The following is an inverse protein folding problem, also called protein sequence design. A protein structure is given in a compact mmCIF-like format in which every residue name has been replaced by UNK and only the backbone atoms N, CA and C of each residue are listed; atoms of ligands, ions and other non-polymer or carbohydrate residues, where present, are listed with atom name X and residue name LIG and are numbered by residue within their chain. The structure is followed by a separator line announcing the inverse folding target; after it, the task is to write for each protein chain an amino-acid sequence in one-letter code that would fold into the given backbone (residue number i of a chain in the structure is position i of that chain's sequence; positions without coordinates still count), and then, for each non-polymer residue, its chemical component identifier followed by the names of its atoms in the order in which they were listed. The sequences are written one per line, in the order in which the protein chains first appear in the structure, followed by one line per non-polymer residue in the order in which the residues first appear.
data_IF_434907546965
#
_entry.id   IF_434907546965
#
_cell.length_a   1.000
_cell.length_b   1.000
_cell.length_c   1.000
_cell.angle_alpha   90.00
_cell.angle_beta   90.00
_cell.angle_gamma   90.00
#
_symmetry.space_group_name_H-M   'P 1'
#
loop_
_entity.id
_entity.type
_entity.pdbx_description
1 polymer ?
#
# COMPACT_ATOMS: atom_id res chain seq x y z
N UNK A 1 -0.70 2.30 -35.29
CA UNK A 1 -0.79 1.64 -33.74
C UNK A 1 0.29 2.54 -32.58
N UNK A 2 0.87 3.47 -32.24
CA UNK A 2 1.91 3.47 -31.75
C UNK A 2 2.23 2.47 -30.34
N UNK A 3 2.91 1.81 -30.56
CA UNK A 3 3.09 0.77 -29.47
C UNK A 3 3.97 1.60 -28.38
N UNK A 4 2.82 1.38 -26.79
CA UNK A 4 3.20 2.03 -25.65
C UNK A 4 4.09 1.25 -25.32
N UNK A 5 5.44 2.17 -24.89
CA UNK A 5 6.96 2.17 -24.18
C UNK A 5 6.80 1.01 -23.48
N UNK A 6 7.48 0.27 -23.31
CA UNK A 6 7.76 -0.94 -22.13
C UNK A 6 8.40 -0.31 -21.06
N UNK A 7 7.88 -0.78 -19.91
CA UNK A 7 8.47 -0.29 -18.34
C UNK A 7 9.40 -0.93 -18.37
N UNK A 8 10.69 -0.26 -18.21
CA UNK A 8 12.04 -0.22 -17.89
C UNK A 8 12.39 -0.46 -16.35
N UNK A 9 12.30 -1.48 -15.65
CA UNK A 9 12.79 -1.19 -14.46
C UNK A 9 14.59 -0.42 -13.95
N UNK A 10 14.13 0.54 -13.07
CA UNK A 10 14.88 1.65 -12.77
C UNK A 10 15.90 2.27 -13.89
N UNK A 11 14.79 2.26 -14.61
CA UNK A 11 15.45 3.70 -15.88
C UNK A 11 14.90 5.11 -15.13
N UNK A 12 15.37 6.05 -16.10
CA UNK A 12 14.74 6.82 -15.37
C UNK A 12 13.29 7.80 -15.01
N UNK A 13 12.34 7.13 -15.67
CA UNK A 13 11.23 7.12 -15.51
C UNK A 13 10.86 6.33 -13.95
N UNK A 14 11.43 5.84 -13.38
CA UNK A 14 10.82 4.76 -12.15
C UNK A 14 11.97 5.08 -11.43
N UNK A 15 13.29 5.64 -11.52
CA UNK A 15 14.02 6.14 -10.38
C UNK A 15 13.41 7.45 -9.81
N UNK A 16 12.51 8.34 -11.21
CA UNK A 16 12.40 9.76 -10.54
C UNK A 16 10.87 9.54 -9.72
N UNK A 17 10.06 8.31 -10.04
CA UNK A 17 9.01 7.93 -9.28
C UNK A 17 9.38 7.64 -7.86
N UNK A 18 10.58 6.67 -7.41
CA UNK A 18 11.42 6.33 -6.34
C UNK A 18 11.71 7.35 -5.42
N UNK A 19 12.58 8.28 -5.73
CA UNK A 19 13.02 9.56 -5.47
C UNK A 19 11.75 10.62 -5.40
N UNK A 20 10.51 10.89 -5.79
CA UNK A 20 9.42 11.49 -5.23
C UNK A 20 8.31 10.64 -4.37
N UNK A 21 8.65 9.84 -4.60
CA UNK A 21 7.76 9.09 -3.02
C UNK A 21 8.43 9.29 -2.11
N UNK A 22 9.77 9.26 -1.78
CA UNK A 22 10.50 9.44 -0.69
C UNK A 22 10.46 11.02 -0.29
N UNK A 23 11.04 11.63 -1.62
CA UNK A 23 11.23 13.33 -1.19
C UNK A 23 9.65 13.98 -0.68
N UNK A 24 8.63 13.71 -1.08
CA UNK A 24 6.95 14.44 -1.05
C UNK A 24 6.70 14.33 0.22
N UNK A 25 6.46 13.32 1.08
CA UNK A 25 6.40 13.26 2.40
C UNK A 25 6.73 14.02 3.57
N UNK A 26 8.26 14.15 3.06
CA UNK A 26 9.42 15.04 3.84
C UNK A 26 8.62 16.77 3.60
N UNK A 27 8.88 17.19 2.06
CA UNK A 27 8.48 18.43 1.86
C UNK A 27 6.85 18.86 2.22
N UNK A 28 6.02 18.31 2.35
CA UNK A 28 5.17 18.31 2.62
C UNK A 28 4.52 18.47 4.22
N UNK A 29 5.50 17.49 4.41
CA UNK A 29 5.42 17.98 6.56
C UNK A 29 6.12 19.25 6.78
N UNK A 30 7.43 19.41 5.80
CA UNK A 30 8.23 20.20 6.54
C UNK A 30 7.09 21.80 6.24
N UNK A 31 6.46 21.69 4.49
CA UNK A 31 5.41 23.00 4.65
C UNK A 31 4.45 23.21 5.42
N UNK A 32 4.06 21.93 5.96
CA UNK A 32 3.04 22.09 7.52
C UNK A 32 3.46 22.16 8.33
N UNK A 33 4.72 22.12 8.73
CA UNK A 33 5.63 23.05 9.59
C UNK A 33 6.09 23.97 9.63
N UNK A 34 6.42 24.61 8.78
CA UNK A 34 6.97 26.29 8.44
C UNK A 34 5.48 26.88 8.66
N UNK A 35 4.11 26.36 8.36
CA UNK A 35 3.06 27.20 7.93
C UNK A 35 2.46 26.85 9.26
N UNK A 36 2.94 26.56 10.13
CA UNK A 36 1.93 26.24 11.05
C UNK A 36 0.25 26.23 10.95
N UNK A 37 -0.10 25.79 9.93
CA UNK A 37 -1.19 26.15 9.33
C UNK A 37 -2.37 25.27 9.52
N UNK A 38 -3.35 24.72 10.00
CA UNK A 38 -4.39 23.52 10.14
C UNK A 38 -4.85 23.34 9.28
N UNK A 39 -4.87 24.85 8.01
CA UNK A 39 -5.63 24.66 6.69
C UNK A 39 -4.99 24.05 5.65
N UNK A 40 -3.26 24.69 5.81
CA UNK A 40 -2.57 23.91 4.65
C UNK A 40 -2.37 22.15 5.01
N UNK A 41 -2.40 21.61 6.10
CA UNK A 41 -2.55 20.57 6.16
C UNK A 41 -4.05 20.08 5.82
N UNK A 42 -5.33 20.69 5.88
CA UNK A 42 -6.12 19.92 5.36
C UNK A 42 -5.86 20.30 3.97
N UNK A 43 -5.78 20.95 3.38
CA UNK A 43 -5.56 20.87 1.78
C UNK A 43 -4.60 19.87 1.52
N UNK A 44 -3.59 19.55 2.10
CA UNK A 44 -3.03 18.51 1.43
C UNK A 44 -3.24 16.99 1.70
N UNK A 45 -4.27 16.89 2.88
CA UNK A 45 -4.87 15.62 2.83
C UNK A 45 -6.36 15.66 2.14
N UNK A 46 -6.64 16.47 1.71
CA UNK A 46 -7.95 16.89 0.48
C UNK A 46 -7.60 16.59 -0.61
N UNK A 47 -5.80 17.29 -0.77
CA UNK A 47 -5.59 16.74 -2.44
C UNK A 47 -5.27 15.60 -2.59
N UNK A 48 -4.44 14.83 -1.61
CA UNK A 48 -3.80 13.25 -1.48
C UNK A 48 -5.08 12.34 -1.74
N UNK A 49 -5.75 12.78 -0.84
CA UNK A 49 -7.24 11.55 -0.81
C UNK A 49 -8.23 12.13 -2.25
N UNK A 50 -7.94 13.23 -2.67
CA UNK A 50 -8.66 13.23 -3.91
C UNK A 50 -8.14 12.36 -5.49
N UNK A 51 -6.65 12.84 -5.26
CA UNK A 51 -5.57 12.47 -6.13
C UNK A 51 -5.83 10.61 -6.05
N UNK A 52 -5.56 10.52 -4.96
CA UNK A 52 -6.00 8.93 -4.91
C UNK A 52 -7.67 8.33 -5.42
N UNK A 53 -8.41 9.02 -5.01
CA UNK A 53 -9.91 8.64 -5.57
C UNK A 53 -10.06 8.55 -6.88
N UNK A 54 -9.81 10.06 -7.27
CA UNK A 54 -9.63 10.66 -9.09
C UNK A 54 -8.49 9.66 -9.82
N UNK A 55 -7.85 8.97 -9.44
CA UNK A 55 -6.80 7.83 -9.91
C UNK A 55 -7.72 6.97 -9.96
N UNK A 56 -8.31 6.33 -8.94
CA UNK A 56 -9.08 5.02 -8.63
C UNK A 56 -10.26 5.09 -10.07
N UNK A 57 -11.30 6.56 -10.16
CA UNK A 57 -12.29 6.14 -10.58
C UNK A 57 -11.60 6.59 -12.14
N UNK A 58 -11.05 7.20 -12.25
CA UNK A 58 -10.20 7.36 -14.29
C UNK A 58 -9.55 6.16 -14.58
N UNK A 59 -9.14 5.51 -13.45
CA UNK A 59 -8.29 3.89 -14.05
C UNK A 59 -9.66 3.18 -14.80
N UNK A 60 -10.62 2.84 -13.48
CA UNK A 60 -11.92 2.30 -14.03
C UNK A 60 -12.42 2.42 -14.76
N UNK A 61 -12.86 3.86 -15.16
CA UNK A 61 -13.52 4.67 -16.61
C UNK A 61 -12.57 4.14 -17.67
N UNK A 62 -11.66 4.58 -17.70
CA UNK A 62 -10.61 4.56 -19.31
C UNK A 62 -10.60 2.48 -19.24
N UNK A 63 -10.40 1.78 -18.12
CA UNK A 63 -10.79 0.30 -18.71
C UNK A 63 -11.54 0.03 -19.11
N UNK A 64 -13.23 0.86 -18.55
CA UNK A 64 -13.94 -0.26 -18.82
C UNK A 64 -14.59 0.38 -20.13
N UNK A 65 -14.29 2.09 -20.89
CA UNK A 65 -14.24 2.56 -22.06
C UNK A 65 -13.75 1.35 -23.49
N UNK A 66 -12.40 0.87 -22.98
CA UNK A 66 -11.77 0.18 -23.80
C UNK A 66 -12.12 -1.56 -23.58
N UNK A 67 -13.12 -1.72 -23.16
CA UNK A 67 -13.76 -3.10 -22.64
C UNK A 67 -12.30 -3.79 -22.57
N UNK A 68 -11.63 -3.30 -21.78
CA UNK A 68 -10.18 -4.24 -21.58
C UNK A 68 -10.13 -4.90 -20.63
N UNK A 69 -10.93 -5.31 -19.75
CA UNK A 69 -11.26 -5.95 -18.54
C UNK A 69 -12.60 -6.48 -18.36
N UNK A 70 -12.94 -7.40 -17.91
CA UNK A 70 -13.60 -8.22 -17.42
C UNK A 70 -14.33 -7.60 -16.00
N UNK A 71 -15.74 -7.85 -15.62
CA UNK A 71 -16.36 -6.96 -14.48
C UNK A 71 -15.48 -7.69 -13.37
N UNK A 72 -15.39 -8.46 -13.43
CA UNK A 72 -14.54 -9.58 -11.98
C UNK A 72 -13.36 -8.42 -11.84
N UNK A 73 -12.85 -7.79 -12.43
CA UNK A 73 -11.41 -6.92 -12.43
C UNK A 73 -11.83 -5.57 -11.52
N UNK A 74 -12.98 -5.36 -11.98
CA UNK A 74 -13.32 -3.97 -11.61
C UNK A 74 -13.56 -3.80 -10.19
N UNK A 75 -14.01 -4.82 -9.77
CA UNK A 75 -14.06 -5.07 -7.77
C UNK A 75 -12.94 -4.66 -6.95
N UNK A 76 -13.37 -3.65 -5.90
CA UNK A 76 -12.01 -3.46 -5.22
C UNK A 76 -11.64 -4.08 -4.11
N UNK A 77 -11.00 -5.65 -4.72
CA UNK A 77 -10.76 -6.35 -3.93
C UNK A 77 -9.26 -7.07 -3.91
N UNK A 78 -8.32 -6.07 -4.26
CA UNK A 78 -7.03 -6.33 -4.17
C UNK A 78 -6.83 -5.62 -3.05
N UNK A 79 -5.71 -5.71 -2.03
CA UNK A 79 -5.38 -5.38 -1.12
C UNK A 79 -4.92 -3.91 -1.02
N UNK A 80 -4.16 -3.45 -2.32
CA UNK A 80 -4.44 -1.92 -2.56
C UNK A 80 -5.59 -1.39 -2.74
N UNK A 81 -6.46 -1.46 -3.11
CA UNK A 81 -7.90 -0.78 -2.85
C UNK A 81 -8.03 -0.30 -1.09
N UNK A 82 -8.19 -1.59 -0.92
CA UNK A 82 -8.17 -1.27 0.60
C UNK A 82 -7.52 -0.41 1.28
N UNK A 83 -6.17 -0.94 1.22
CA UNK A 83 -5.37 0.22 1.97
C UNK A 83 -5.65 1.61 1.09
N UNK A 84 -5.71 1.83 -0.01
CA UNK A 84 -5.72 3.16 -0.32
C UNK A 84 -7.08 3.86 0.58
N UNK A 85 -8.28 2.98 0.76
CA UNK A 85 -9.62 3.44 1.55
C UNK A 85 -9.20 3.76 3.20
N UNK A 86 -8.54 2.51 3.53
CA UNK A 86 -8.07 2.88 4.53
C UNK A 86 -7.02 3.92 5.36
N UNK A 87 -5.40 4.24 4.30
CA UNK A 87 -4.81 5.43 4.60
C UNK A 87 -5.59 6.82 4.50
N UNK A 88 -6.66 6.36 3.30
CA UNK A 88 -7.76 8.23 3.32
C UNK A 88 -8.47 8.44 5.00
N UNK A 89 -8.95 7.33 4.88
CA UNK A 89 -9.35 7.42 6.40
C UNK A 89 -8.73 7.72 7.83
N UNK A 90 -7.60 7.19 7.54
CA UNK A 90 -6.47 7.18 8.47
C UNK A 90 -6.21 8.69 8.42
N UNK A 91 -5.53 9.55 7.33
CA UNK A 91 -5.39 11.08 6.74
C UNK A 91 -6.74 11.84 7.93
N UNK A 92 -7.81 12.09 7.68
CA UNK A 92 -8.88 12.38 7.94
C UNK A 92 -9.03 12.24 9.66
N UNK A 93 -9.38 10.79 10.48
CA UNK A 93 -9.40 10.01 11.00
C UNK A 93 -8.26 11.22 12.07
N UNK A 94 -7.25 10.72 11.72
CA UNK A 94 -5.83 10.77 12.93
C UNK A 94 -5.83 9.54 13.59
N UNK A 95 -6.49 8.86 13.32
CA UNK A 95 -6.66 7.65 14.28
C UNK A 95 -5.84 6.83 14.54
N UNK A 96 -4.86 6.11 15.41
CA UNK A 96 -4.07 5.31 15.52
C UNK A 96 -4.43 3.95 14.61
N UNK A 97 -5.66 3.22 15.19
CA UNK A 97 -6.24 2.24 14.46
C UNK A 97 -6.07 2.18 13.27
N UNK A 98 -6.47 3.06 12.42
CA UNK A 98 -6.25 3.24 10.43
C UNK A 98 -5.39 3.46 10.55
N UNK A 99 -4.53 4.33 11.38
CA UNK A 99 -3.42 4.13 10.86
C UNK A 99 -2.24 3.06 10.48
N UNK A 100 -2.63 2.05 12.18
CA UNK A 100 -1.49 0.92 11.78
C UNK A 100 -2.04 -0.47 10.92
N UNK A 101 -3.37 -0.32 10.45
CA UNK A 101 -3.88 -0.91 9.43
C UNK A 101 -3.05 -0.67 8.35
N UNK A 102 -3.60 1.04 7.65
CA UNK A 102 -2.98 1.15 6.78
C UNK A 102 -1.33 1.18 6.67
N UNK A 103 -0.58 1.09 7.91
CA UNK A 103 0.91 0.91 7.90
C UNK A 103 1.60 -0.50 7.37
N UNK A 104 0.67 -1.09 7.86
CA UNK A 104 1.25 -2.60 8.04
C UNK A 104 0.69 -3.29 6.12
N UNK A 105 -0.48 -2.89 5.62
CA UNK A 105 -0.87 -3.20 4.20
C UNK A 105 -0.36 -2.47 3.42
N UNK A 106 -0.26 -0.98 3.74
CA UNK A 106 0.41 -0.02 2.74
C UNK A 106 1.72 -0.63 2.82
N UNK A 107 2.79 -0.18 3.44
CA UNK A 107 4.13 -0.77 3.34
C UNK A 107 4.55 -1.91 3.06
N UNK A 108 3.77 -2.96 3.85
CA UNK A 108 3.77 -4.53 3.50
C UNK A 108 3.62 -4.88 2.05
N UNK A 109 2.76 -4.14 1.57
CA UNK A 109 2.25 -4.46 0.12
C UNK A 109 2.66 -3.35 -1.17
N UNK A 110 2.80 -2.30 -1.03
CA UNK A 110 3.02 -1.18 -1.61
C UNK A 110 4.30 -0.93 -2.12
N UNK A 111 5.17 -0.73 -0.92
CA UNK A 111 6.62 -1.17 -1.19
C UNK A 111 7.10 -1.65 -2.18
N UNK A 112 6.86 -3.08 -1.91
CA UNK A 112 7.47 -4.41 -3.20
C UNK A 112 6.68 -3.72 -4.64
N UNK A 113 5.39 -3.16 -4.72
CA UNK A 113 4.62 -2.88 -5.88
C UNK A 113 5.58 -1.75 -6.54
N UNK A 114 6.27 -0.86 -5.50
CA UNK A 114 7.07 -0.03 -5.90
C UNK A 114 8.37 0.30 -6.55
N UNK A 115 8.86 -0.91 -5.75
CA UNK A 115 10.45 -1.15 -6.22
C UNK A 115 10.22 -2.52 -7.24
N UNK A 116 9.72 -3.34 -7.17
CA UNK A 116 9.64 -4.63 -8.08
C UNK A 116 8.42 -4.38 -8.95
N UNK A 117 8.13 -3.64 -9.61
CA UNK A 117 6.67 -3.52 -10.44
C UNK A 117 6.20 -4.13 -11.60
N UNK A 118 5.28 -5.30 -11.05
CA UNK A 118 4.72 -6.37 -12.03
C UNK A 118 3.70 -5.28 -13.93
N UNK A 119 4.97 -4.22 -14.14
CA UNK A 119 3.90 -3.49 -14.78
C UNK A 119 4.31 -3.33 -16.30
N UNK A 120 3.51 -3.83 -17.16
CA UNK A 120 4.04 -4.04 -18.79
C UNK A 120 4.29 -2.63 -19.20
N UNK A 121 3.57 -1.32 -19.29
CA UNK A 121 3.66 -0.27 -19.64
C UNK A 121 4.55 0.78 -18.96
N UNK A 122 5.49 1.51 -20.01
CA UNK A 122 6.35 2.27 -19.43
C UNK A 122 5.79 4.40 -19.69
N UNK A 123 6.59 5.00 -19.34
CA UNK A 123 6.26 6.13 -19.43
C UNK A 123 5.80 6.81 -20.68
N UNK A 124 5.28 7.79 -21.37
CA UNK A 124 3.96 8.16 -20.44
C UNK A 124 2.57 7.29 -20.78
N UNK A 125 2.50 6.28 -20.69
CA UNK A 125 1.25 5.99 -20.30
C UNK A 125 0.25 6.25 -19.23
N UNK A 126 -0.65 6.22 -19.64
CA UNK A 126 -1.78 6.35 -18.08
C UNK A 126 -1.94 5.15 -17.38
N UNK A 127 -1.38 4.30 -17.73
CA UNK A 127 -1.55 2.80 -17.05
C UNK A 127 -0.07 2.90 -16.01
N UNK A 128 0.92 3.63 -16.66
CA UNK A 128 2.32 3.67 -15.58
C UNK A 128 1.82 4.86 -14.30
N UNK A 129 1.18 6.11 -14.73
CA UNK A 129 0.45 6.74 -13.80
C UNK A 129 -0.11 6.24 -12.90
N UNK A 130 -1.05 5.71 -13.15
CA UNK A 130 -2.12 4.92 -12.30
C UNK A 130 -2.03 4.43 -11.34
N UNK A 131 -0.88 3.04 -12.40
CA UNK A 131 -0.47 2.22 -10.85
C UNK A 131 0.79 2.87 -9.96
N UNK A 132 1.04 3.76 -10.59
CA UNK A 132 2.80 4.68 -9.18
C UNK A 132 1.82 5.26 -8.15
N UNK A 133 0.41 5.96 -8.67
CA UNK A 133 -0.48 7.42 -7.92
C UNK A 133 -0.63 6.54 -7.02
N UNK A 134 -1.22 5.19 -7.52
CA UNK A 134 -2.28 4.78 -6.55
C UNK A 134 -0.97 3.82 -5.30
N UNK A 135 0.40 3.78 -5.16
CA UNK A 135 1.36 2.50 -4.86
C UNK A 135 1.54 3.92 -3.89
N UNK A 136 2.21 4.78 -4.79
CA UNK A 136 3.12 5.85 -3.94
C UNK A 136 2.30 6.46 -3.39
N UNK A 137 0.89 6.98 -3.85
CA UNK A 137 -0.06 7.72 -2.99
C UNK A 137 -0.32 7.16 -1.23
N UNK A 138 -0.45 6.02 -1.23
CA UNK A 138 -0.27 5.49 0.14
C UNK A 138 0.80 5.67 1.27
N UNK A 139 1.95 5.46 0.26
CA UNK A 139 2.81 5.36 1.04
C UNK A 139 3.73 7.05 1.16
N UNK A 140 3.16 7.64 0.51
CA UNK A 140 3.46 9.39 0.62
C UNK A 140 2.50 9.18 1.98
N UNK A 141 0.91 9.13 2.12
CA UNK A 141 0.13 9.85 3.52
C UNK A 141 0.78 8.82 4.68
N UNK A 142 1.28 8.01 4.57
CA UNK A 142 1.53 6.87 5.78
C UNK A 142 3.03 8.08 6.10
N UNK A 143 3.83 8.11 5.60
CA UNK A 143 4.75 8.90 6.01
C UNK A 143 4.23 10.31 6.52
N UNK A 144 3.55 10.95 5.56
CA UNK A 144 3.43 12.29 6.19
C UNK A 144 2.39 12.02 7.48
N UNK A 145 1.42 10.93 8.05
CA UNK A 145 1.00 10.79 9.13
C UNK A 145 2.31 10.67 10.39
N UNK A 146 3.22 9.95 9.96
CA UNK A 146 3.99 9.34 11.09
C UNK A 146 4.98 11.14 11.01
N UNK A 147 5.04 11.78 9.97
CA UNK A 147 5.95 12.95 9.85
C UNK A 147 5.06 14.23 10.86
N UNK A 148 4.01 14.00 10.70
CA UNK A 148 2.73 15.02 10.95
C UNK A 148 2.62 15.10 12.51
N UNK A 149 2.10 13.87 12.69
CA UNK A 149 0.87 13.81 14.11
C UNK A 149 1.79 12.41 15.02
N UNK A 150 2.79 12.28 13.72
CA UNK A 150 3.87 11.06 15.07
C UNK A 150 3.18 10.01 15.47
N UNK A 151 2.27 9.47 14.78
CA UNK A 151 1.63 8.33 14.75
C UNK A 151 2.40 6.97 14.10
N UNK A 152 2.83 5.96 14.73
CA UNK A 152 3.57 4.89 14.58
C UNK A 152 2.87 3.60 15.14
N UNK A 153 3.50 2.46 14.34
CA UNK A 153 2.40 1.15 15.06
C UNK A 153 3.16 0.64 16.56
N UNK A 154 2.37 -0.37 17.50
CA UNK A 154 2.89 -1.05 18.83
C UNK A 154 2.66 -2.08 18.50
N UNK A 155 3.16 -3.00 19.98
CA UNK A 155 3.22 -4.47 19.83
C UNK A 155 1.40 -5.03 19.22
N UNK A 156 0.45 -4.79 20.31
CA UNK A 156 -0.80 -4.83 20.26
C UNK A 156 -1.35 -4.56 18.60
N UNK A 157 -0.48 -3.74 17.60
CA UNK A 157 -0.89 -3.47 16.27
C UNK A 157 -0.69 -4.57 15.66
N UNK A 158 0.09 -5.67 15.84
CA UNK A 158 0.82 -6.43 14.85
C UNK A 158 -1.40 -7.81 15.19
N UNK A 159 -1.28 -8.00 16.19
CA UNK A 159 -2.58 -8.98 16.42
C UNK A 159 -3.60 -8.23 15.67
N UNK A 160 -3.98 -7.11 16.04
CA UNK A 160 -5.14 -6.24 15.38
C UNK A 160 -5.43 -6.01 13.94
N UNK A 161 -3.76 -6.04 13.35
CA UNK A 161 -3.72 -5.95 11.76
C UNK A 161 -4.02 -7.31 10.99
N UNK A 162 -3.38 -8.17 11.32
CA UNK A 162 -3.62 -9.50 11.67
C UNK A 162 -4.92 -9.83 11.68
N UNK A 163 -5.43 -9.68 12.49
CA UNK A 163 -7.27 -9.85 12.76
C UNK A 163 -8.18 -9.37 11.27
N UNK A 164 -7.47 -8.64 11.00
CA UNK A 164 -8.58 -6.93 9.92
C UNK A 164 -7.67 -8.03 8.74
N UNK A 165 -6.58 -8.55 8.45
CA UNK A 165 -6.12 -9.45 7.34
C UNK A 165 -6.74 -10.36 6.91
N UNK A 166 -7.00 -11.22 8.20
CA UNK A 166 -7.95 -12.47 7.94
C UNK A 166 -9.60 -12.07 7.76
N UNK A 167 -10.28 -11.15 8.16
CA UNK A 167 -11.19 -10.58 8.05
C UNK A 167 -11.28 -10.63 6.08
N UNK A 168 -10.24 -9.28 5.67
CA UNK A 168 -9.89 -9.63 4.05
C UNK A 168 -9.70 -10.40 3.74
N UNK A 169 -9.01 -11.55 4.25
CA UNK A 169 -8.89 -13.19 2.85
C UNK A 169 -10.75 -13.58 3.22
N UNK A 170 -10.77 -13.83 4.40
CA UNK A 170 -12.54 -14.23 4.27
C UNK A 170 -13.28 -13.72 2.97
N UNK A 171 -13.41 -12.62 3.21
CA UNK A 171 -13.85 -11.86 2.54
C UNK A 171 -13.58 -11.92 0.54
N UNK A 172 -12.20 -11.79 0.46
CA UNK A 172 -11.14 -11.81 -0.38
C UNK A 172 -11.55 -13.38 -1.42
N UNK A 173 -11.76 -14.36 -0.03
CA UNK A 173 -11.84 -15.87 -0.70
C UNK A 173 -13.01 -16.67 -1.10
N UNK A 174 -13.97 -15.84 -0.49
CA UNK A 174 -15.29 -15.82 -0.88
C UNK A 174 -15.79 -15.50 -2.06
N UNK A 175 -15.45 -14.40 -2.18
CA UNK A 175 -15.42 -13.11 -3.82
C UNK A 175 -14.81 -14.43 -5.26
N UNK A 176 -13.64 -14.47 -4.72
CA UNK A 176 -12.69 -15.41 -5.41
C UNK A 176 -13.52 -16.63 -5.83
N UNK A 177 -14.37 -17.08 -4.92
CA UNK A 177 -14.54 -18.72 -5.25
C UNK A 177 -16.26 -18.56 -6.12
N UNK A 178 -16.65 -17.27 -6.36
CA UNK A 178 -17.56 -17.12 -6.92
C UNK A 178 -17.66 -16.09 -8.38
N UNK A 179 -16.17 -15.90 -8.28
CA UNK A 179 -15.81 -14.93 -9.30
C UNK A 179 -15.04 -15.65 -10.46
N UNK A 180 -14.18 -16.63 -9.82
CA UNK A 180 -12.58 -17.06 -10.40
C UNK A 180 -11.36 -16.28 -10.77
N UNK A 181 -11.58 -15.30 -10.21
CA UNK A 181 -10.38 -14.17 -10.83
C UNK A 181 -9.05 -14.31 -9.90
N UNK A 182 -8.98 -14.11 -8.73
CA UNK A 182 -7.81 -14.81 -8.17
C UNK A 182 -6.86 -13.20 -7.57
N UNK A 183 -8.18 -12.38 -6.51
CA UNK A 183 -7.80 -11.20 -6.11
C UNK A 183 -6.81 -11.69 -4.53
N UNK A 184 -5.94 -10.93 -4.87
CA UNK A 184 -4.70 -10.92 -3.28
C UNK A 184 -3.99 -12.64 -3.64
N UNK A 185 -4.56 -13.59 -4.64
CA UNK A 185 -3.45 -14.53 -5.22
C UNK A 185 -4.13 -15.42 -4.29
N UNK A 186 -5.40 -15.76 -3.82
CA UNK A 186 -5.88 -16.57 -2.80
C UNK A 186 -6.13 -18.04 -3.45
N UNK A 187 -6.48 -18.20 -4.97
CA UNK A 187 -6.50 -18.94 -5.60
C UNK A 187 -5.33 -20.07 -6.17
N UNK A 188 -4.69 -19.20 -6.81
CA UNK A 188 -3.63 -19.71 -7.53
C UNK A 188 -2.32 -18.37 -7.42
N UNK A 189 -1.12 -19.05 -7.25
CA UNK A 189 0.23 -18.32 -7.09
C UNK A 189 0.36 -16.98 -8.01
N UNK A 190 0.72 -16.03 -8.31
CA UNK A 190 0.84 -15.01 -9.06
C UNK A 190 1.91 -15.57 -10.43
N UNK A 191 1.64 -15.18 -11.53
CA UNK A 191 2.55 -15.80 -12.85
C UNK A 191 4.01 -14.62 -12.82
N UNK A 192 4.00 -13.33 -12.08
CA UNK A 192 4.75 -12.73 -11.52
C UNK A 192 6.17 -13.23 -10.71
N UNK A 193 7.37 -13.23 -10.47
CA UNK A 193 7.94 -13.93 -9.62
C UNK A 193 7.94 -13.09 -8.64
N UNK A 194 7.63 -13.67 -7.49
CA UNK A 194 7.12 -13.14 -6.17
C UNK A 194 7.73 -14.31 -4.76
N UNK A 195 7.88 -13.65 -3.80
CA UNK A 195 8.22 -14.61 -2.62
C UNK A 195 6.46 -15.49 -2.25
N UNK A 196 5.56 -15.10 -2.83
CA UNK A 196 4.76 -15.93 -2.86
C UNK A 196 4.72 -17.14 -3.62
N UNK A 197 5.95 -17.04 -4.41
CA UNK A 197 6.07 -18.73 -5.52
C UNK A 197 6.95 -19.01 -5.26
N UNK A 198 7.33 -19.29 -3.84
CA UNK A 198 8.52 -20.01 -2.71
C UNK A 198 7.87 -20.77 -1.96
N UNK A 199 6.69 -20.33 -1.69
CA UNK A 199 5.39 -21.45 -0.67
C UNK A 199 5.32 -22.35 -1.27
N UNK A 200 4.28 -23.28 -0.71
CA UNK A 200 3.87 -24.72 -0.75
C UNK A 200 3.12 -24.66 -2.56
N UNK A 201 3.41 -25.79 -3.32
CA UNK A 201 2.25 -25.59 -4.33
C UNK A 201 0.81 -26.45 -3.49
N UNK A 202 0.58 -27.20 -2.61
CA UNK A 202 -0.82 -27.76 -2.05
C UNK A 202 -1.54 -26.29 -1.81
N UNK A 203 -2.97 -25.87 -2.08
CA UNK A 203 -3.40 -25.09 -2.17
C UNK A 203 -3.54 -24.65 -0.03
N UNK A 204 -3.95 -25.77 0.59
CA UNK A 204 -4.17 -25.55 2.13
C UNK A 204 -2.86 -25.02 2.35
N UNK A 205 -2.05 -26.09 2.53
CA UNK A 205 -0.32 -25.17 3.24
C UNK A 205 0.15 -23.86 2.18
N UNK A 206 -0.40 -23.89 1.01
CA UNK A 206 0.06 -22.43 0.56
C UNK A 206 -0.48 -21.30 1.18
N UNK A 207 -2.22 -21.28 1.80
CA UNK A 207 -2.96 -20.44 2.39
C UNK A 207 -1.86 -20.40 3.71
N UNK A 208 -1.63 -21.46 4.47
CA UNK A 208 -1.38 -21.43 5.76
C UNK A 208 0.20 -20.69 5.97
N UNK A 209 0.43 -21.01 4.73
CA UNK A 209 2.04 -20.03 4.72
C UNK A 209 1.68 -18.82 4.34
N UNK A 210 1.36 -18.23 3.61
CA UNK A 210 0.96 -16.52 3.08
C UNK A 210 0.46 -16.16 4.44
N UNK A 211 -0.03 -16.40 5.28
CA UNK A 211 -1.02 -15.97 6.97
C UNK A 211 0.63 -15.62 7.54
N UNK A 212 1.16 -16.84 7.82
CA UNK A 212 2.93 -17.05 8.32
C UNK A 212 3.25 -15.83 7.93
N UNK A 213 3.87 -15.87 6.56
CA UNK A 213 4.71 -14.65 5.68
C UNK A 213 4.32 -13.51 5.83
N UNK A 214 2.55 -13.68 5.86
CA UNK A 214 2.10 -12.06 6.55
C UNK A 214 2.24 -11.35 7.68
N UNK A 215 2.51 -12.77 8.63
CA UNK A 215 2.72 -12.33 10.14
C UNK A 215 4.51 -11.86 10.14
N UNK A 216 5.07 -12.74 9.41
CA UNK A 216 6.60 -12.50 9.45
C UNK A 216 6.77 -10.92 8.97
N UNK A 217 6.10 -10.45 7.88
CA UNK A 217 6.31 -9.02 7.77
C UNK A 217 6.31 -8.48 8.29
N UNK A 218 4.58 -8.44 8.89
CA UNK A 218 4.22 -7.54 10.25
C UNK A 218 4.94 -7.44 11.29
N UNK A 219 6.30 -8.36 11.52
CA UNK A 219 7.12 -8.22 13.30
C UNK A 219 8.57 -7.76 12.11
N UNK A 220 8.69 -8.09 11.45
CA UNK A 220 9.32 -6.99 10.77
C UNK A 220 9.14 -5.32 10.27
N UNK A 221 8.21 -5.38 9.66
CA UNK A 221 8.01 -3.86 10.28
C UNK A 221 7.82 -3.36 11.26
N UNK A 222 7.53 -3.79 12.45
CA UNK A 222 7.30 -3.68 13.39
C UNK A 222 8.72 -3.39 14.26
N UNK A 223 9.43 -4.19 14.22
CA UNK A 223 11.23 -4.33 14.41
C UNK A 223 11.64 -2.98 14.65
N UNK A 224 11.52 -1.97 13.70
CA UNK A 224 12.54 -0.75 14.04
C UNK A 224 11.91 0.05 15.45
N UNK A 225 10.88 0.28 15.20
CA UNK A 225 10.03 0.61 16.44
C UNK A 225 10.04 -0.38 18.37
N UNK A 226 10.39 -1.69 17.52
CA UNK A 226 10.54 -2.49 19.35
C UNK A 226 12.11 -1.89 19.82
N UNK A 227 13.18 -2.02 18.29
CA UNK A 227 13.93 -1.09 18.82
C UNK A 227 14.59 -0.44 19.34
N UNK A 228 14.09 0.54 18.89
CA UNK A 228 13.94 2.04 19.72
C UNK A 228 13.23 1.93 20.82
N UNK A 229 11.86 1.23 21.34
CA UNK A 229 11.45 1.39 22.29
C UNK A 229 12.23 0.37 23.54
N UNK A 230 13.05 -0.35 23.37
CA UNK A 230 14.03 -0.86 24.25
C UNK A 230 14.98 0.00 24.42
N UNK A 231 15.61 0.38 23.53
CA UNK A 231 17.24 1.26 23.40
C UNK A 231 16.84 2.60 24.55
N UNK A 232 15.82 2.88 24.44
CA UNK A 232 14.61 4.07 25.44
C UNK A 232 14.91 3.48 26.67
N UNK A 233 13.95 2.74 27.29
CA UNK A 233 14.12 1.89 28.19
C UNK A 233 15.28 1.78 28.87
N UNK A 234 16.31 1.13 28.22
CA UNK A 234 17.72 1.02 29.22
C UNK A 234 18.43 2.37 29.74
N UNK A 235 17.79 3.25 28.57
CA UNK A 235 18.74 4.80 29.08
C UNK A 235 18.20 5.05 30.22
N UNK A 236 16.70 5.23 30.12
CA UNK A 236 16.07 5.37 31.61
C UNK A 236 16.30 4.59 32.85
N UNK A 237 16.50 3.52 32.87
CA UNK A 237 17.21 2.48 34.29
C UNK A 237 18.30 2.80 34.46
N UNK A 238 19.44 3.63 33.66
CA UNK A 238 20.59 3.50 33.77
C UNK A 238 20.95 5.32 34.61
N UNK A 239 20.06 5.70 34.88
CA UNK A 239 20.06 6.96 35.50
C UNK A 239 19.10 7.12 36.72
#
# INVERSE_FOLDING_TARGET
MNSSPRFHPYGVAHLLVIFLTIALPFSLAALVRWTKSSATERIIVGALSLTLLANYFVYLSLVRQFGAVSWEQLLPLQLCDWAMVVIIIAMWTRRPRWFEVAYFWGIGGTVQAVLTPNLAFGFPDFRFFSFFISHCGIIVGIIFLMLVHHLRPHPFSIIRVFAWTEFYFIITLAADKFTGFNYGFLLHKPEAKTLLNTLSDNRPLYLFEMHLLALAFFVVLYLPFAIYDLARKKSKHAR
#
